data_IF_985193325831
#
_entry.id   IF_985193325831
#
_cell.length_a   1.000
_cell.length_b   1.000
_cell.length_c   1.000
_cell.angle_alpha   90.00
_cell.angle_beta   90.00
_cell.angle_gamma   90.00
#
_symmetry.space_group_name_H-M   'P 1'
#
loop_
_entity.id
_entity.type
_entity.pdbx_description
1 polymer ?
#
# COMPACT_ATOMS: atom_id res chain seq x y z
N UNK A 1 -6.53 3.63 -3.85
CA UNK A 1 -5.96 3.96 -2.29
C UNK A 1 -4.80 3.07 -2.33
N UNK A 2 -5.10 1.88 -2.12
CA UNK A 2 -3.79 0.28 -2.03
C UNK A 2 -2.71 0.65 -3.09
N UNK A 3 -3.48 1.08 -3.62
CA UNK A 3 -2.17 1.07 -5.22
C UNK A 3 -1.11 2.52 -4.76
N UNK A 4 -1.70 3.39 -5.17
CA UNK A 4 -1.18 4.69 -4.40
C UNK A 4 -0.15 4.50 -3.64
N UNK A 5 -0.60 3.99 -2.22
CA UNK A 5 -0.32 3.53 -1.41
C UNK A 5 1.18 3.21 -1.79
N UNK A 6 1.29 2.06 -2.26
CA UNK A 6 2.36 0.58 -2.86
C UNK A 6 2.81 1.68 -3.74
N UNK A 7 2.12 2.57 -4.63
CA UNK A 7 3.60 3.28 -5.74
C UNK A 7 4.18 4.44 -4.61
N UNK A 8 3.36 5.00 -3.35
CA UNK A 8 4.79 5.68 -2.22
C UNK A 8 5.50 5.31 -1.63
N UNK A 9 5.26 4.20 -1.28
CA UNK A 9 6.20 2.65 -1.23
C UNK A 9 7.44 2.21 -1.95
N UNK A 10 6.88 1.88 -2.76
CA UNK A 10 7.84 1.43 -4.47
C UNK A 10 9.18 2.97 -4.04
N UNK A 11 8.54 4.48 -4.65
CA UNK A 11 9.10 5.53 -4.48
C UNK A 11 10.27 5.13 -3.27
N UNK A 12 10.11 5.29 -2.04
CA UNK A 12 10.56 4.98 -0.83
C UNK A 12 11.50 4.15 -1.10
N UNK A 13 11.61 2.89 -1.58
CA UNK A 13 12.08 1.47 -2.09
C UNK A 13 13.64 1.79 -3.03
N UNK A 14 13.60 3.12 -3.80
CA UNK A 14 14.54 3.53 -4.23
C UNK A 14 15.41 4.88 -3.79
N UNK A 15 15.07 5.31 -2.61
CA UNK A 15 16.07 6.16 -2.07
C UNK A 15 16.85 6.00 -1.49
N UNK A 16 17.75 6.57 -1.24
CA UNK A 16 19.13 6.62 -1.11
C UNK A 16 20.03 6.30 0.02
N UNK A 17 18.74 6.91 1.20
CA UNK A 17 18.89 6.68 2.15
C UNK A 17 18.31 4.84 2.71
N UNK A 18 19.57 3.97 3.07
CA UNK A 18 19.28 2.48 3.44
C UNK A 18 18.38 2.08 4.60
N UNK A 19 18.00 2.83 5.22
CA UNK A 19 17.27 2.70 6.31
C UNK A 19 15.81 2.75 5.78
N UNK A 20 15.04 4.16 4.87
CA UNK A 20 14.17 4.46 4.39
C UNK A 20 14.11 3.45 3.48
N UNK A 21 14.78 2.78 2.73
CA UNK A 21 14.87 1.93 1.40
C UNK A 21 14.15 0.59 1.51
N UNK A 22 15.19 -0.27 2.93
CA UNK A 22 14.99 -1.04 3.79
C UNK A 22 12.93 -1.39 3.98
N UNK A 23 13.18 -0.46 4.83
CA UNK A 23 11.76 -0.11 5.72
C UNK A 23 10.75 -0.33 4.49
N UNK A 24 10.60 0.19 3.37
CA UNK A 24 9.74 0.59 2.25
C UNK A 24 9.91 -0.91 1.85
N UNK A 25 10.68 -1.63 1.13
CA UNK A 25 10.85 -2.99 0.95
C UNK A 25 9.98 -3.99 1.84
N UNK A 26 9.97 -4.15 2.84
CA UNK A 26 9.69 -4.47 3.82
C UNK A 26 8.07 -4.62 4.47
N UNK A 27 7.91 -3.14 4.01
CA UNK A 27 6.18 -3.06 4.03
C UNK A 27 5.66 -3.26 2.79
N UNK A 28 6.29 -3.09 1.66
CA UNK A 28 5.73 -3.53 0.48
C UNK A 28 5.44 -4.79 0.56
N UNK A 29 6.31 -6.06 0.66
CA UNK A 29 6.59 -7.30 1.18
C UNK A 29 5.49 -7.77 1.59
N UNK A 30 5.42 -6.96 3.16
CA UNK A 30 4.06 -7.22 4.24
C UNK A 30 2.88 -6.54 3.67
N UNK A 31 2.56 -5.83 2.92
CA UNK A 31 1.48 -5.47 2.10
C UNK A 31 1.05 -6.43 1.52
N UNK A 32 1.85 -7.05 0.72
CA UNK A 32 1.36 -7.71 -0.44
C UNK A 32 1.31 -8.96 -0.16
N UNK A 33 2.10 -9.98 1.26
CA UNK A 33 1.54 -11.28 1.77
C UNK A 33 0.57 -10.89 2.90
N UNK A 34 0.12 -10.08 3.52
CA UNK A 34 -1.27 -10.18 3.92
C UNK A 34 -2.53 -9.18 4.05
N UNK A 35 -2.41 -8.19 2.63
CA UNK A 35 -3.47 -7.58 2.59
C UNK A 35 -4.51 -8.64 1.88
N UNK A 36 -5.68 -8.54 1.86
CA UNK A 36 -6.71 -9.11 0.85
C UNK A 36 -7.99 -8.13 0.69
N UNK A 37 -8.40 -8.82 -0.53
CA UNK A 37 -9.38 -8.04 -1.55
C UNK A 37 -10.74 -8.64 -1.28
N UNK A 38 -11.39 -8.19 -0.27
CA UNK A 38 -13.07 -8.04 -0.13
C UNK A 38 -13.69 -7.69 -1.24
N UNK A 39 -15.04 -8.51 -1.19
CA UNK A 39 -16.31 -8.10 -1.90
C UNK A 39 -16.86 -7.06 -0.63
N UNK A 40 -16.69 -5.84 -1.25
CA UNK A 40 -17.47 -4.47 -0.39
C UNK A 40 -18.91 -4.11 -1.14
N UNK A 41 -19.92 -4.02 -0.07
CA UNK A 41 -21.48 -3.25 -0.98
C UNK A 41 -21.65 -2.47 -2.02
N UNK A 42 -22.17 -3.53 -2.88
CA UNK A 42 -22.60 -2.84 -4.39
C UNK A 42 -21.41 -3.13 -5.27
N UNK A 43 -20.41 -4.55 -5.13
CA UNK A 43 -19.97 -4.96 -5.96
C UNK A 43 -18.10 -4.13 -6.14
N UNK A 44 -17.80 -3.04 -5.56
CA UNK A 44 -16.81 -2.48 -5.26
C UNK A 44 -15.86 -3.28 -4.59
N UNK A 45 -14.78 -3.82 -5.04
CA UNK A 45 -14.01 -4.50 -4.16
C UNK A 45 -12.82 -3.34 -3.46
N UNK A 46 -12.47 -4.32 -2.06
CA UNK A 46 -12.08 -3.22 -1.08
C UNK A 46 -10.85 -3.95 -0.74
N UNK A 47 -9.41 -3.46 -0.77
CA UNK A 47 -8.52 -4.10 0.37
C UNK A 47 -8.43 -3.65 1.83
N UNK A 48 -8.60 -5.33 2.39
CA UNK A 48 -8.45 -5.16 3.84
C UNK A 48 -6.87 -4.83 4.24
N UNK A 49 -6.50 -3.86 5.06
CA UNK A 49 -4.89 -3.80 5.22
C UNK A 49 -4.83 -3.77 6.86
N UNK A 50 -4.14 -4.81 7.42
CA UNK A 50 -3.82 -4.43 8.79
C UNK A 50 -2.41 -4.24 9.06
N UNK A 51 -2.45 -2.87 9.88
CA UNK A 51 -1.28 -1.96 9.64
C UNK A 51 -1.27 -1.98 11.65
N UNK A 52 0.01 -1.68 12.40
CA UNK A 52 0.22 -1.06 13.01
C UNK A 52 -0.37 0.66 13.29
N UNK A 53 -0.15 0.96 14.27
CA UNK A 53 -0.53 2.10 14.86
C UNK A 53 0.49 3.10 13.85
N UNK A 54 1.98 2.76 14.54
CA UNK A 54 2.66 3.81 13.84
C UNK A 54 2.97 3.68 12.45
N UNK A 55 2.91 2.21 11.95
CA UNK A 55 2.67 2.10 10.01
C UNK A 55 1.42 3.13 9.78
N UNK A 56 0.75 3.38 10.24
CA UNK A 56 -0.44 3.63 9.89
C UNK A 56 -0.48 5.53 9.82
N UNK A 57 -0.02 5.85 10.85
CA UNK A 57 0.47 7.57 11.26
C UNK A 57 1.42 8.05 9.73
N UNK A 58 2.54 7.35 9.66
CA UNK A 58 3.63 7.29 8.71
C UNK A 58 3.07 7.71 7.36
N UNK A 59 2.09 6.48 7.40
CA UNK A 59 1.43 5.96 5.84
C UNK A 59 0.73 7.18 5.13
N UNK A 60 0.01 7.45 6.46
CA UNK A 60 -1.43 8.98 6.42
C UNK A 60 -0.32 10.27 6.39
N UNK A 61 0.59 10.68 6.42
CA UNK A 61 1.88 11.37 6.24
C UNK A 61 2.35 11.35 4.81
N UNK A 62 2.75 9.81 4.22
CA UNK A 62 3.19 10.06 2.70
C UNK A 62 2.53 9.90 1.64
N UNK A 63 0.78 10.15 2.38
CA UNK A 63 -0.45 9.68 1.79
C UNK A 63 -0.78 11.22 1.25
N UNK A 64 -0.63 11.84 2.57
CA UNK A 64 -1.14 13.53 2.32
C UNK A 64 0.28 14.26 1.16
N UNK A 65 1.55 14.04 1.03
CA UNK A 65 2.37 14.58 0.51
C UNK A 65 2.54 13.89 -1.19
N UNK A 66 1.58 12.29 -1.28
CA UNK A 66 1.45 12.18 -2.25
C UNK A 66 0.57 13.02 -3.12
N UNK A 67 -0.82 13.07 -2.42
CA UNK A 67 -1.76 13.97 -2.59
C UNK A 67 -1.41 15.55 -3.29
N UNK A 68 0.05 16.01 -3.17
CA UNK A 68 -0.10 17.67 -4.40
C UNK A 68 0.27 17.02 -5.42
N UNK A 69 0.11 15.66 -5.87
CA UNK A 69 0.27 15.20 -6.97
C UNK A 69 1.73 14.99 -7.64
N UNK A 70 2.26 14.38 -6.51
CA UNK A 70 3.41 14.69 -6.87
C UNK A 70 4.07 12.87 -7.33
N UNK A 71 3.14 12.13 -7.20
CA UNK A 71 3.29 10.23 -7.27
C UNK A 71 2.17 10.18 -7.83
N UNK A 72 2.01 9.63 -9.41
CA UNK A 72 1.23 8.77 -10.07
C UNK A 72 1.59 7.09 -9.83
N UNK A 73 0.16 6.69 -9.83
CA UNK A 73 -0.12 5.23 -9.94
C UNK A 73 0.29 4.35 -11.13
N UNK A 74 1.52 3.85 -11.74
CA UNK A 74 1.80 3.16 -12.40
C UNK A 74 1.22 1.86 -12.90
N UNK A 75 0.95 1.04 -11.67
CA UNK A 75 0.81 -0.14 -11.38
C UNK A 75 -0.32 -0.58 -10.52
N UNK A 76 -1.03 -1.54 -10.89
CA UNK A 76 -1.99 -1.90 -9.94
C UNK A 76 -1.31 -3.27 -9.52
N UNK A 77 -1.54 -2.77 -8.03
CA UNK A 77 -0.65 -3.99 -6.96
C UNK A 77 -2.26 -4.25 -6.91
N UNK A 78 -3.31 -4.04 -6.65
CA UNK A 78 -4.43 -4.54 -6.21
C UNK A 78 -4.59 -5.98 -6.13
N UNK A 79 -4.53 -5.75 -7.66
CA UNK A 79 -5.01 -6.95 -8.95
C UNK A 79 -3.89 -8.20 -8.72
N UNK A 80 -3.15 -7.77 -8.10
CA UNK A 80 -2.00 -9.50 -7.61
C UNK A 80 -2.15 -9.75 -6.31
N UNK A 81 -3.37 -9.17 -5.57
CA UNK A 81 -3.86 -9.66 -3.83
C UNK A 81 -4.56 -10.89 -3.59
N UNK A 82 -4.21 -11.62 -2.78
CA UNK A 82 -5.24 -12.53 -2.52
C UNK A 82 -6.59 -12.44 -2.13
N UNK A 83 -7.79 -12.95 -2.66
CA UNK A 83 -9.31 -12.57 -2.28
C UNK A 83 -9.12 -13.69 -1.02
N UNK A 84 -9.96 -12.08 0.07
CA UNK A 84 -10.26 -13.19 1.30
C UNK A 84 -12.02 -13.42 1.47
N UNK A 85 -12.23 -13.80 2.49
CA UNK A 85 -13.52 -14.34 2.37
C UNK A 85 -13.84 -15.96 1.87
N UNK A 86 -14.34 -16.81 2.61
CA UNK A 86 -14.37 -18.14 2.49
C UNK A 86 -15.57 -17.97 0.77
N UNK A 87 -15.00 -19.08 0.08
CA UNK A 87 -16.10 -19.44 -0.73
C UNK A 87 -17.64 -19.68 0.09
#
# INVERSE_FOLDING_TARGET
MFDLMMSVLERNAAAEDVLTRNNAKDLMDKRMRFTRLYPGKGGEQYASIQMYESEAAEMVWQLLYACIGAIEVEKEYSAELCKGGAP
#
